data_IF_981372758423
#
_entry.id   IF_981372758423
#
_cell.length_a   1.000
_cell.length_b   1.000
_cell.length_c   1.000
_cell.angle_alpha   90.00
_cell.angle_beta   90.00
_cell.angle_gamma   90.00
#
_symmetry.space_group_name_H-M   'P 1'
#
loop_
_entity.id
_entity.type
_entity.pdbx_description
1 polymer ?
#
# COMPACT_ATOMS: atom_id res chain seq x y z
N UNK A 1 -14.36 11.25 -9.35
CA UNK A 1 -14.27 11.60 -8.50
C UNK A 1 -13.02 11.22 -7.75
N UNK A 2 -12.09 12.34 -7.94
CA UNK A 2 -10.69 12.41 -7.03
C UNK A 2 -10.93 12.04 -5.59
N UNK A 3 -10.11 11.15 -5.06
CA UNK A 3 -10.18 11.36 -3.68
C UNK A 3 -8.53 11.45 -3.18
N UNK A 4 -7.77 11.37 -3.64
CA UNK A 4 -6.33 11.73 -3.50
C UNK A 4 -5.72 11.74 -4.59
N UNK A 5 -4.87 13.64 -4.95
CA UNK A 5 -4.23 14.08 -5.94
C UNK A 5 -2.68 14.47 -5.71
N UNK A 6 -1.93 14.04 -6.79
CA UNK A 6 -0.34 13.83 -5.93
C UNK A 6 0.40 14.65 -7.36
N UNK A 7 0.57 15.67 -7.29
CA UNK A 7 1.72 16.48 -7.81
C UNK A 7 3.16 16.93 -7.53
N UNK A 8 3.84 16.16 -8.38
CA UNK A 8 5.45 16.13 -8.08
C UNK A 8 5.95 15.97 -6.48
N UNK A 9 5.75 14.69 -6.33
CA UNK A 9 6.24 13.93 -4.82
C UNK A 9 7.12 13.77 -4.87
N UNK A 10 8.08 14.45 -4.19
CA UNK A 10 9.93 14.04 -3.98
C UNK A 10 10.03 13.94 -2.44
N UNK A 11 10.99 12.70 -1.88
CA UNK A 11 11.75 11.91 -0.91
C UNK A 11 12.75 12.48 -0.91
N UNK A 12 13.34 13.12 0.14
CA UNK A 12 14.81 12.74 0.00
C UNK A 12 15.37 13.01 1.12
N UNK A 13 16.58 12.39 1.67
CA UNK A 13 17.47 11.94 2.20
C UNK A 13 18.81 12.31 2.41
N UNK A 14 18.76 13.54 3.79
CA UNK A 14 21.00 13.59 3.17
C UNK A 14 21.88 12.78 3.84
N UNK A 15 22.78 12.61 3.12
CA UNK A 15 23.35 11.49 3.04
C UNK A 15 25.10 12.03 3.31
N UNK A 16 26.39 11.48 3.59
CA UNK A 16 27.68 11.93 3.42
C UNK A 16 28.00 12.23 2.04
N UNK A 17 27.70 12.19 0.63
CA UNK A 17 28.08 11.95 -0.45
C UNK A 17 27.10 13.23 -1.02
N UNK A 18 25.60 13.95 -0.36
CA UNK A 18 25.05 14.37 -0.79
C UNK A 18 23.47 14.19 -0.55
N UNK A 19 22.68 14.82 -1.05
CA UNK A 19 21.34 14.42 -1.22
C UNK A 19 21.04 12.97 -2.03
N UNK A 20 20.43 11.99 -0.93
CA UNK A 20 19.54 10.92 -1.61
C UNK A 20 17.78 11.04 -2.19
N UNK A 21 17.77 11.05 -3.13
CA UNK A 21 16.20 11.28 -3.52
C UNK A 21 15.41 9.79 -3.83
N UNK A 22 14.50 9.48 -2.75
CA UNK A 22 14.19 7.82 -3.20
C UNK A 22 12.94 7.93 -3.18
N UNK A 23 12.06 9.66 -4.19
CA UNK A 23 10.98 9.46 -4.55
C UNK A 23 11.04 10.78 -5.33
N UNK A 24 11.13 10.92 -6.43
CA UNK A 24 11.70 11.76 -7.58
C UNK A 24 10.49 12.30 -8.69
N UNK A 25 9.69 13.40 -8.10
CA UNK A 25 8.79 14.09 -8.50
C UNK A 25 7.54 13.19 -9.29
N UNK A 26 7.36 12.28 -8.73
CA UNK A 26 6.35 11.57 -8.81
C UNK A 26 4.74 12.23 -8.93
N UNK A 27 3.95 11.99 -9.93
CA UNK A 27 2.69 13.02 -9.64
C UNK A 27 1.32 11.31 -10.68
N UNK A 28 0.00 11.96 -9.56
CA UNK A 28 -0.90 10.66 -10.31
C UNK A 28 -1.85 11.55 -9.23
N UNK A 29 -3.00 10.32 -9.63
CA UNK A 29 -4.58 10.40 -8.85
C UNK A 29 -4.99 9.04 -8.61
N UNK A 30 -5.77 9.22 -7.63
CA UNK A 30 -6.46 8.19 -7.12
C UNK A 30 -8.17 8.53 -7.17
N UNK A 31 -8.98 7.69 -7.66
CA UNK A 31 -10.41 7.46 -7.18
C UNK A 31 -10.77 6.41 -6.77
N UNK A 32 -12.33 5.86 -6.84
CA UNK A 32 -12.58 4.64 -6.25
C UNK A 32 -11.94 3.70 -7.22
N UNK A 33 -10.85 3.24 -7.35
CA UNK A 33 -10.38 2.27 -7.92
C UNK A 33 -8.85 1.54 -7.48
N UNK A 34 -8.69 0.60 -7.75
CA UNK A 34 -7.12 -0.44 -7.25
C UNK A 34 -6.39 0.09 -8.05
N UNK A 35 -5.59 0.93 -7.87
CA UNK A 35 -3.81 1.11 -8.45
C UNK A 35 -2.69 0.80 -7.62
N UNK A 36 -2.10 -0.36 -8.75
CA UNK A 36 -1.44 -0.70 -8.55
C UNK A 36 0.03 0.11 -8.66
N UNK A 37 1.03 0.09 -8.05
CA UNK A 37 2.38 0.50 -7.90
C UNK A 37 3.29 -0.78 -7.79
N UNK A 38 4.12 -0.88 -9.22
CA UNK A 38 5.06 -1.90 -9.25
C UNK A 38 6.60 -1.52 -9.69
N UNK A 39 7.17 -1.92 -9.37
CA UNK A 39 8.93 -1.51 -9.63
C UNK A 39 9.75 -2.80 -8.95
N UNK A 40 11.27 -2.82 -8.96
CA UNK A 40 12.09 -3.67 -8.84
C UNK A 40 12.26 -3.00 -6.93
N UNK A 41 13.04 -3.87 -6.02
CA UNK A 41 13.10 -3.38 -4.80
C UNK A 41 14.00 -2.03 -4.97
N UNK A 42 13.69 -1.48 -3.95
CA UNK A 42 14.46 0.33 -3.34
C UNK A 42 13.90 1.46 -4.48
N UNK A 43 13.02 0.58 -5.46
CA UNK A 43 12.58 1.56 -6.47
C UNK A 43 11.32 2.91 -6.05
N UNK A 44 11.22 3.11 -5.03
CA UNK A 44 10.79 4.22 -4.26
C UNK A 44 8.93 3.99 -3.81
N UNK A 45 8.67 2.65 -3.95
CA UNK A 45 6.87 2.25 -3.95
C UNK A 45 6.50 2.90 -2.63
N UNK A 46 7.00 1.70 -1.86
CA UNK A 46 7.01 2.04 0.01
C UNK A 46 7.26 3.39 0.43
N UNK A 47 8.81 4.23 0.14
CA UNK A 47 8.43 5.55 0.55
C UNK A 47 7.44 6.62 -0.20
N UNK A 48 7.02 6.40 -1.17
CA UNK A 48 5.72 7.10 -2.06
C UNK A 48 4.40 6.82 -0.75
N UNK A 49 3.85 5.37 -0.45
CA UNK A 49 3.16 5.39 0.44
C UNK A 49 3.11 5.89 1.36
N UNK A 50 4.60 6.09 2.08
CA UNK A 50 4.97 6.75 3.74
C UNK A 50 4.66 8.18 3.59
N UNK A 51 4.97 8.59 2.47
CA UNK A 51 4.94 9.97 1.86
C UNK A 51 3.78 10.91 1.79
N UNK A 52 2.76 10.37 1.46
CA UNK A 52 1.15 10.89 1.48
C UNK A 52 1.09 10.47 2.84
N UNK A 53 0.73 9.85 4.12
CA UNK A 53 0.55 9.69 5.62
C UNK A 53 2.25 10.31 6.37
N UNK A 54 2.67 11.11 5.43
CA UNK A 54 3.60 11.88 6.54
C UNK A 54 4.29 11.34 7.41
N UNK A 55 5.07 9.56 6.92
CA UNK A 55 5.52 8.80 7.89
C UNK A 55 6.89 8.99 7.71
N UNK A 56 7.70 9.84 7.14
CA UNK A 56 8.74 9.86 6.61
C UNK A 56 9.56 10.77 7.55
N UNK A 57 10.74 9.61 8.62
CA UNK A 57 11.36 10.44 9.49
C UNK A 57 12.48 11.16 9.28
N UNK A 58 12.67 12.65 10.16
CA UNK A 58 13.47 12.90 10.03
C UNK A 58 15.23 12.17 9.84
N UNK A 59 16.00 12.24 9.21
CA UNK A 59 16.17 13.75 8.12
C UNK A 59 15.85 13.74 7.14
N UNK A 60 14.64 12.41 6.83
CA UNK A 60 14.09 12.58 5.77
C UNK A 60 12.94 13.74 5.81
N UNK A 61 12.93 13.82 3.98
CA UNK A 61 12.08 15.34 4.09
C UNK A 61 11.10 15.09 2.77
N UNK A 62 9.73 15.45 2.55
CA UNK A 62 8.89 15.63 1.82
C UNK A 62 8.43 16.59 0.71
N UNK A 63 8.72 16.75 -0.44
CA UNK A 63 8.09 18.02 -1.40
C UNK A 63 7.13 17.58 -2.20
N UNK A 64 6.08 18.32 -2.68
CA UNK A 64 5.14 18.22 -3.45
C UNK A 64 4.65 19.62 -3.47
N UNK A 65 4.06 19.70 -4.85
CA UNK A 65 3.67 21.09 -5.42
C UNK A 65 2.05 20.79 -5.39
N UNK A 66 1.43 19.20 -5.13
CA UNK A 66 0.08 19.08 -4.88
C UNK A 66 0.38 17.53 -3.43
N UNK A 67 -0.51 17.55 -2.74
CA UNK A 67 -0.59 16.81 -2.06
C UNK A 67 -2.24 16.65 -0.78
N UNK A 68 -3.14 16.65 -1.86
CA UNK A 68 -4.36 16.73 -1.55
C UNK A 68 -5.37 15.28 -1.92
N UNK A 69 -6.31 15.33 -0.28
CA UNK A 69 -7.09 14.25 -0.37
C UNK A 69 -8.39 15.05 -0.26
N UNK A 70 -9.53 14.93 -1.08
CA UNK A 70 -10.03 15.53 -1.20
C UNK A 70 -10.13 16.81 -1.60
N UNK A 71 -9.48 17.82 -2.19
CA UNK A 71 -9.06 19.08 -1.79
C UNK A 71 -8.19 20.13 -0.62
N UNK A 72 -8.14 18.62 0.60
CA UNK A 72 -7.63 18.94 1.73
C UNK A 72 -5.69 18.83 1.29
N UNK A 73 -4.86 20.25 1.41
CA UNK A 73 -3.72 19.95 1.30
C UNK A 73 -3.49 19.46 2.82
N UNK A 74 -2.40 17.74 2.47
CA UNK A 74 -2.11 17.38 3.48
C UNK A 74 -0.82 17.85 4.18
N UNK A 75 0.49 18.53 3.50
CA UNK A 75 1.39 18.89 3.86
C UNK A 75 1.03 20.40 4.51
N UNK A 76 -0.10 20.63 4.36
CA UNK A 76 -0.16 22.23 5.14
C UNK A 76 -0.79 21.74 6.64
N UNK A 77 -1.76 20.48 6.97
CA UNK A 77 -2.08 19.95 8.25
C UNK A 77 -0.96 20.11 8.79
N UNK A 78 -1.36 20.77 10.15
CA UNK A 78 -0.69 20.41 11.72
C UNK A 78 -0.77 18.79 11.93
N UNK A 79 0.57 18.59 12.45
CA UNK A 79 0.59 16.90 12.98
C UNK A 79 -0.98 16.43 13.80
N UNK A 80 -1.72 17.18 14.43
CA UNK A 80 -2.78 16.96 14.65
C UNK A 80 -3.94 16.72 14.35
N UNK A 81 -3.91 17.61 13.00
CA UNK A 81 -4.95 17.43 11.72
C UNK A 81 -4.55 16.29 11.14
N UNK A 82 -3.16 15.77 10.91
CA UNK A 82 -2.81 14.49 10.01
C UNK A 82 -2.97 13.33 11.13
N UNK A 83 -3.00 13.49 12.35
CA UNK A 83 -3.43 11.97 13.26
C UNK A 83 -4.34 11.58 12.98
N UNK A 84 -5.91 12.87 12.62
CA UNK A 84 -7.24 12.38 12.72
C UNK A 84 -7.53 11.62 10.85
N UNK A 85 -6.27 12.12 9.81
CA UNK A 85 -5.98 11.46 8.45
C UNK A 85 -5.60 10.02 8.52
N UNK A 86 -5.13 9.98 9.22
CA UNK A 86 -3.82 8.77 9.58
C UNK A 86 -5.46 7.52 10.45
N UNK A 87 -5.60 6.60 9.62
CA UNK A 87 -6.54 6.03 10.16
C UNK A 87 -7.38 6.05 10.15
N UNK A 88 -7.83 7.32 10.19
CA UNK A 88 -9.90 7.14 9.55
C UNK A 88 -10.33 7.79 8.28
N UNK A 89 -9.51 8.16 7.56
CA UNK A 89 -9.36 8.69 6.02
C UNK A 89 -8.59 7.87 5.48
N UNK A 90 -7.12 7.63 5.69
CA UNK A 90 -6.19 6.73 4.64
C UNK A 90 -5.96 5.57 5.82
N UNK A 91 -5.85 4.73 5.65
CA UNK A 91 -5.12 3.95 6.39
C UNK A 91 -3.71 2.82 5.39
N UNK A 92 -3.07 2.51 6.53
CA UNK A 92 -1.96 1.71 5.82
C UNK A 92 -1.55 0.30 6.51
N UNK A 93 -1.59 -0.87 5.53
CA UNK A 93 -1.21 -2.37 5.84
C UNK A 93 0.16 -2.50 5.58
N UNK A 94 0.94 -2.51 6.23
CA UNK A 94 2.91 -2.88 6.35
C UNK A 94 2.60 -4.34 5.82
N UNK A 95 4.12 -4.70 5.24
CA UNK A 95 4.69 -5.73 4.77
C UNK A 95 4.44 -6.94 5.68
N UNK A 96 4.99 -6.56 7.52
CA UNK A 96 4.38 -7.59 8.10
C UNK A 96 4.32 -7.04 9.38
N UNK A 97 2.80 -8.25 9.55
CA UNK A 97 1.76 -7.87 11.01
C UNK A 97 2.26 -7.50 12.06
N UNK A 98 3.91 -8.22 12.05
CA UNK A 98 4.65 -8.35 13.59
C UNK A 98 5.45 -6.83 13.66
N UNK A 99 5.46 -6.21 13.09
CA UNK A 99 5.22 -4.69 13.50
C UNK A 99 4.54 -4.03 13.57
N UNK A 100 3.40 -4.48 13.13
CA UNK A 100 2.32 -3.68 12.88
C UNK A 100 1.34 -3.76 14.51
N UNK A 101 1.46 -4.75 15.04
CA UNK A 101 0.84 -5.87 16.24
C UNK A 101 1.44 -5.49 17.44
N UNK A 102 1.02 -4.68 18.27
CA UNK A 102 1.79 -4.82 19.72
C UNK A 102 1.82 -6.18 20.57
N UNK A 103 2.90 -7.28 20.50
CA UNK A 103 2.54 -8.31 21.10
C UNK A 103 2.68 -8.33 22.33
N UNK A 104 2.83 -7.10 22.94
CA UNK A 104 2.52 -7.17 24.30
C UNK A 104 0.75 -7.06 24.58
N UNK A 105 0.00 -6.65 23.64
CA UNK A 105 -1.20 -6.48 24.00
C UNK A 105 -2.10 -7.08 22.98
N UNK A 106 -3.21 -7.49 23.66
CA UNK A 106 -4.55 -8.41 23.26
C UNK A 106 -4.88 -7.48 22.01
N UNK A 107 -4.96 -8.39 20.98
CA UNK A 107 -5.58 -8.11 19.80
C UNK A 107 -6.91 -7.04 19.89
N UNK A 108 -7.83 -7.21 20.81
CA UNK A 108 -9.07 -6.90 20.79
C UNK A 108 -8.92 -6.00 21.44
N UNK A 109 -7.92 -5.18 22.33
CA UNK A 109 -7.52 -4.51 22.69
C UNK A 109 -6.87 -3.20 21.90
N UNK A 110 -6.22 -3.30 20.56
CA UNK A 110 -5.87 -2.92 19.72
C UNK A 110 -6.44 -2.03 19.08
N UNK A 111 -7.83 -3.08 18.10
CA UNK A 111 -8.98 -3.06 17.17
C UNK A 111 -9.47 -1.59 18.33
N UNK A 112 -9.84 -2.51 19.33
CA UNK A 112 -10.93 -1.24 20.09
C UNK A 112 -10.44 -0.15 20.48
N UNK A 113 -8.86 0.11 20.68
CA UNK A 113 -8.21 1.69 20.93
C UNK A 113 -8.42 2.50 19.55
N UNK A 114 -7.98 1.87 18.60
CA UNK A 114 -8.01 2.46 16.92
C UNK A 114 -9.52 3.14 17.24
N UNK A 115 -10.45 2.15 17.15
CA UNK A 115 -11.66 3.11 16.84
C UNK A 115 -12.23 3.55 17.37
N UNK A 116 -12.03 3.95 18.42
CA UNK A 116 -12.09 4.72 19.89
C UNK A 116 -11.85 5.55 19.84
N UNK A 117 -10.23 5.76 19.35
CA UNK A 117 -9.55 7.18 19.03
C UNK A 117 -9.98 7.77 18.11
N UNK A 118 -10.58 7.66 16.74
CA UNK A 118 -10.80 8.07 15.84
C UNK A 118 -12.47 8.43 16.02
N UNK A 119 -13.05 8.03 16.62
CA UNK A 119 -14.89 8.10 16.48
C UNK A 119 -15.31 8.23 17.48
N UNK A 120 -14.39 8.37 19.06
CA UNK A 120 -15.09 8.57 20.09
C UNK A 120 -15.99 7.59 20.94
N UNK A 121 -16.07 6.28 20.17
CA UNK A 121 -17.02 5.46 20.37
C UNK A 121 -16.77 4.71 22.25
N UNK A 122 -18.27 4.35 22.57
CA UNK A 122 -18.20 3.59 23.86
C UNK A 122 -17.10 2.36 23.47
N UNK A 123 -16.68 1.80 24.66
CA UNK A 123 -16.05 0.42 24.74
C UNK A 123 -16.73 -0.93 24.16
N UNK A 124 -18.33 -0.51 24.89
CA UNK A 124 -19.10 -1.94 23.92
C UNK A 124 -19.36 -1.79 22.28
N UNK A 125 -20.03 -0.36 22.24
CA UNK A 125 -19.91 -0.22 20.17
C UNK A 125 -18.46 -0.38 19.76
N UNK A 126 -17.15 -0.19 20.31
CA UNK A 126 -16.25 -0.60 19.77
C UNK A 126 -15.49 -2.05 19.94
N UNK A 127 -16.23 -2.61 20.58
CA UNK A 127 -16.10 -3.90 21.11
C UNK A 127 -16.84 -4.73 19.75
N UNK A 128 -18.36 -4.28 19.80
CA UNK A 128 -19.02 -5.01 18.46
C UNK A 128 -18.53 -4.88 17.31
N UNK A 129 -17.94 -3.28 16.92
CA UNK A 129 -17.40 -3.07 15.51
C UNK A 129 -16.18 -3.98 15.66
N UNK A 130 -14.60 -4.26 16.74
CA UNK A 130 -14.29 -4.84 16.32
C UNK A 130 -14.33 -6.94 16.44
N UNK A 131 -15.38 -7.08 16.62
CA UNK A 131 -16.42 -8.28 16.12
C UNK A 131 -16.56 -8.35 14.54
N UNK A 132 -17.17 -7.63 14.28
CA UNK A 132 -18.02 -7.03 13.40
C UNK A 132 -16.94 -7.62 11.77
N UNK A 133 -15.44 -6.64 11.91
CA UNK A 133 -14.28 -6.42 11.23
C UNK A 133 -13.54 -7.70 11.16
N UNK A 134 -13.78 -8.46 12.85
CA UNK A 134 -12.42 -9.72 12.51
C UNK A 134 -13.48 -10.95 11.94
N UNK A 135 -14.69 -10.79 11.33
CA UNK A 135 -15.86 -11.55 10.84
C UNK A 135 -15.71 -11.37 9.30
N UNK A 136 -15.84 -9.68 8.94
CA UNK A 136 -15.22 -9.21 7.74
C UNK A 136 -13.92 -10.11 7.21
N UNK A 137 -13.06 -9.94 7.71
CA UNK A 137 -11.63 -10.56 7.51
C UNK A 137 -11.52 -12.37 7.29
N UNK A 138 -12.81 -12.81 7.91
CA UNK A 138 -12.73 -14.46 7.81
C UNK A 138 -12.03 -15.23 8.59
N UNK A 139 -12.24 -14.23 9.94
CA UNK A 139 -11.38 -15.08 11.05
C UNK A 139 -12.74 -15.97 11.88
N UNK A 140 -12.86 -16.94 12.03
CA UNK A 140 -13.69 -18.18 12.83
C UNK A 140 -14.58 -17.76 13.90
N UNK A 141 -13.33 -17.70 14.71
CA UNK A 141 -13.84 -17.30 15.98
C UNK A 141 -13.16 -15.86 16.80
N UNK A 142 -13.49 -14.92 16.10
CA UNK A 142 -13.69 -13.64 16.44
C UNK A 142 -13.43 -13.21 18.09
N UNK A 143 -14.38 -14.21 19.34
CA UNK A 143 -14.51 -13.62 20.40
C UNK A 143 -13.30 -14.66 21.03
N UNK A 144 -12.79 -15.64 20.43
CA UNK A 144 -11.37 -16.02 21.26
C UNK A 144 -10.02 -15.02 20.80
N UNK A 145 -9.93 -14.75 19.53
CA UNK A 145 -9.23 -13.87 18.65
C UNK A 145 -9.05 -12.54 19.64
N UNK A 146 -10.06 -11.91 20.20
CA UNK A 146 -10.59 -10.65 21.22
C UNK A 146 -9.42 -10.91 22.11
N UNK A 147 -9.44 -11.99 22.95
CA UNK A 147 -8.56 -12.41 24.05
C UNK A 147 -7.11 -12.73 23.92
N UNK A 148 -6.75 -12.94 22.47
CA UNK A 148 -4.98 -13.57 22.29
C UNK A 148 -4.08 -12.70 22.29
N UNK A 149 -3.25 -13.27 22.43
CA UNK A 149 -1.98 -12.26 21.80
C UNK A 149 -1.81 -12.27 20.19
N UNK A 150 -0.96 -11.25 19.53
CA UNK A 150 -0.58 -11.70 18.28
C UNK A 150 0.31 -13.13 17.87
N UNK A 151 1.11 -13.42 19.03
CA UNK A 151 2.18 -14.38 19.06
C UNK A 151 1.38 -15.96 18.92
N UNK A 152 -0.05 -15.93 19.21
CA UNK A 152 -0.45 -16.97 19.42
C UNK A 152 -0.75 -17.16 18.15
N UNK A 153 -0.88 -16.26 17.37
CA UNK A 153 -1.61 -16.20 15.69
C UNK A 153 -0.77 -16.77 14.48
N UNK A 154 -1.28 -17.47 13.55
CA UNK A 154 -0.58 -17.77 12.74
C UNK A 154 -0.18 -16.68 11.55
N UNK A 155 1.05 -16.85 10.73
CA UNK A 155 1.37 -15.52 10.13
C UNK A 155 -0.38 -15.06 8.79
N UNK A 156 -0.64 -15.62 8.67
CA UNK A 156 -2.15 -15.45 7.59
C UNK A 156 -3.17 -14.87 8.50
N UNK A 157 -3.09 -15.45 9.77
CA UNK A 157 -3.95 -15.14 10.70
C UNK A 157 -3.38 -13.37 10.94
N UNK A 158 -2.82 -13.34 11.40
CA UNK A 158 -1.65 -11.51 11.95
C UNK A 158 -2.28 -11.18 10.57
N UNK A 159 -2.07 -11.54 9.19
CA UNK A 159 -2.73 -10.26 8.28
C UNK A 159 -4.08 -10.32 8.13
N UNK A 160 -4.49 -11.09 8.67
CA UNK A 160 -5.88 -10.63 8.46
C UNK A 160 -6.13 -9.66 9.09
N UNK A 161 -6.02 -10.18 10.81
CA UNK A 161 -5.84 -9.25 11.95
C UNK A 161 -5.54 -7.96 11.67
N UNK A 162 -4.33 -7.73 11.15
CA UNK A 162 -3.79 -6.43 10.74
C UNK A 162 -4.57 -5.37 9.77
N UNK A 163 -5.34 -6.14 8.39
CA UNK A 163 -6.29 -5.72 8.01
C UNK A 163 -7.77 -5.04 8.66
N UNK A 164 -8.08 -6.17 9.56
CA UNK A 164 -9.29 -5.65 10.04
C UNK A 164 -8.77 -4.70 10.87
N UNK A 165 -7.54 -4.33 11.76
CA UNK A 165 -7.32 -3.17 12.19
C UNK A 165 -7.06 -2.13 11.98
N UNK A 166 -6.74 -2.32 10.15
CA UNK A 166 -6.46 -0.62 9.56
C UNK A 166 -7.77 -0.61 9.02
N UNK A 167 -8.56 -1.58 8.45
CA UNK A 167 -10.54 -1.06 8.10
C UNK A 167 -11.16 -0.68 9.12
N UNK A 168 -11.04 -0.83 10.39
CA UNK A 168 -11.63 -1.06 11.38
C UNK A 168 -12.87 0.42 11.66
N UNK A 169 -12.03 1.66 11.18
CA UNK A 169 -12.78 2.98 10.78
C UNK A 169 -12.98 3.20 9.63
N UNK A 170 -13.44 2.15 8.53
CA UNK A 170 -14.03 2.15 7.13
C UNK A 170 -12.98 3.62 6.55
N UNK A 171 -12.08 3.58 6.37
CA UNK A 171 -11.46 4.67 5.81
C UNK A 171 -11.54 4.73 3.91
N UNK A 172 -11.20 6.07 3.47
CA UNK A 172 -11.66 6.21 2.00
C UNK A 172 -10.96 5.70 1.41
N UNK A 173 -9.26 5.75 1.70
CA UNK A 173 -7.90 5.14 0.72
C UNK A 173 -7.42 4.01 1.92
N UNK A 174 -7.38 2.77 1.08
CA UNK A 174 -6.18 1.87 1.90
C UNK A 174 -4.99 1.60 0.93
N UNK A 175 -3.77 1.95 1.61
CA UNK A 175 -2.70 1.72 0.89
C UNK A 175 -1.99 0.56 1.48
N UNK A 176 -2.20 -0.39 0.25
CA UNK A 176 -1.61 -2.32 0.85
C UNK A 176 0.27 -1.99 0.46
N UNK A 177 0.85 -1.93 1.08
CA UNK A 177 2.65 -2.17 0.89
C UNK A 177 3.22 -3.85 0.75
N UNK A 178 3.07 -4.23 0.26
CA UNK A 178 3.17 -5.61 0.06
C UNK A 178 2.52 -6.67 1.30
N UNK A 179 0.81 -6.28 1.08
CA UNK A 179 0.65 -7.02 2.29
C UNK A 179 0.50 -8.87 2.25
N UNK A 180 1.16 -9.26 1.13
CA UNK A 180 1.00 -11.02 0.91
C UNK A 180 2.35 -11.35 0.44
N UNK A 181 3.11 -10.94 1.22
CA UNK A 181 4.79 -10.99 0.63
C UNK A 181 5.41 -12.15 1.68
N UNK A 182 4.83 -12.12 2.74
CA UNK A 182 5.71 -13.17 3.55
C UNK A 182 4.55 -14.81 3.88
N UNK A 183 3.62 -14.56 3.38
CA UNK A 183 2.73 -15.32 2.68
C UNK A 183 2.82 -16.84 1.73
N UNK A 184 2.45 -17.91 1.57
CA UNK A 184 2.11 -18.79 0.99
C UNK A 184 1.19 -18.30 -0.04
N UNK A 185 0.79 -19.05 -1.49
CA UNK A 185 0.23 -18.48 -2.60
C UNK A 185 -1.32 -18.85 -1.77
N UNK A 186 -1.80 -20.32 -1.12
CA UNK A 186 -3.16 -20.48 -1.16
C UNK A 186 -3.90 -18.98 0.13
N UNK A 187 -2.69 -18.77 1.31
CA UNK A 187 -3.18 -17.49 2.18
C UNK A 187 -3.01 -16.69 1.43
N UNK A 188 -2.21 -16.19 0.42
CA UNK A 188 -2.09 -14.76 -0.41
C UNK A 188 -3.52 -14.58 -0.80
N UNK A 189 -3.45 -15.70 -1.95
CA UNK A 189 -5.44 -15.33 -2.53
C UNK A 189 -6.72 -14.90 -1.72
N UNK A 190 -6.40 -15.86 -0.43
CA UNK A 190 -7.59 -15.42 0.13
C UNK A 190 -7.33 -14.27 1.13
N UNK A 191 -6.63 -13.63 1.28
CA UNK A 191 -6.29 -11.89 1.97
C UNK A 191 -6.53 -11.33 0.92
N UNK A 192 -6.21 -11.21 -0.65
CA UNK A 192 -6.39 -10.80 -1.71
C UNK A 192 -7.58 -10.83 -1.79
N UNK A 193 -8.22 -11.57 -1.71
CA UNK A 193 -10.19 -11.34 -2.46
C UNK A 193 -10.28 -10.60 -1.08
N UNK A 194 -9.95 -11.12 0.17
CA UNK A 194 -10.60 -10.09 1.29
C UNK A 194 -10.68 -8.64 1.32
N UNK A 195 -9.76 -8.08 0.37
CA UNK A 195 -9.12 -6.83 0.13
C UNK A 195 -10.11 -6.44 -1.18
N UNK A 196 -9.62 -7.15 -1.89
CA UNK A 196 -10.94 -6.98 -2.91
C UNK A 196 -12.32 -6.86 -2.61
N UNK A 197 -12.91 -7.57 -2.01
CA UNK A 197 -14.19 -7.35 -1.43
C UNK A 197 -14.47 -6.46 -0.58
N UNK A 198 -13.71 -5.95 0.71
CA UNK A 198 -14.09 -4.92 1.29
C UNK A 198 -13.62 -3.94 0.64
N UNK A 199 -12.81 -3.14 -0.06
CA UNK A 199 -12.68 -2.39 -1.35
C UNK A 199 -13.60 -1.99 -1.86
N UNK A 200 -14.48 -2.66 -2.81
CA UNK A 200 -15.23 -2.95 -3.41
C UNK A 200 -16.61 -2.49 -2.45
N UNK A 201 -16.84 -3.49 -1.39
CA UNK A 201 -18.42 -2.84 -0.59
C UNK A 201 -18.33 -1.73 -0.05
N UNK A 202 -17.29 -1.10 0.10
CA UNK A 202 -17.21 0.08 0.79
C UNK A 202 -16.53 1.38 0.08
N UNK A 203 -16.69 1.08 -1.52
CA UNK A 203 -16.12 1.84 -2.27
C UNK A 203 -14.88 2.99 -2.11
N UNK A 204 -14.05 2.18 -1.54
CA UNK A 204 -12.72 3.08 -1.51
C UNK A 204 -11.98 2.90 -2.42
N UNK A 205 -11.03 3.87 -2.53
CA UNK A 205 -9.57 3.74 -3.28
C UNK A 205 -8.25 3.13 -2.99
N UNK A 206 -7.87 2.21 -3.14
CA UNK A 206 -6.57 0.87 -3.18
C UNK A 206 -5.45 1.77 -3.86
N UNK A 207 -4.53 1.90 -3.06
CA UNK A 207 -2.84 1.64 -3.41
C UNK A 207 -2.54 0.47 -3.19
N UNK A 208 -2.18 0.02 -4.34
CA UNK A 208 -1.71 -1.85 -4.16
C UNK A 208 -0.15 -2.03 -4.41
N UNK A 209 0.70 -1.74 -3.35
CA UNK A 209 2.18 -1.59 -3.87
C UNK A 209 2.76 -3.32 -3.70
N UNK A 210 3.15 -3.67 -4.66
CA UNK A 210 3.94 -5.19 -5.03
C UNK A 210 5.27 -4.79 -5.86
N UNK A 211 6.01 -5.79 -5.76
CA UNK A 211 6.80 -6.40 -7.01
C UNK A 211 6.46 -7.37 -7.71
N UNK A 212 5.29 -8.17 -7.24
CA UNK A 212 4.83 -9.07 -8.51
C UNK A 212 3.49 -8.54 -9.78
N UNK A 213 4.37 -8.27 -10.76
CA UNK A 213 3.67 -7.38 -11.59
C UNK A 213 2.22 -8.36 -12.20
N UNK A 214 2.74 -9.85 -12.44
CA UNK A 214 1.25 -10.51 -12.82
C UNK A 214 0.09 -10.51 -11.69
N UNK A 215 0.59 -10.49 -10.17
CA UNK A 215 -0.67 -10.34 -9.09
C UNK A 215 -1.14 -9.00 -9.66
N UNK A 216 -0.47 -8.02 -9.72
CA UNK A 216 -0.81 -6.24 -9.80
C UNK A 216 -1.85 -6.48 -11.18
N UNK A 217 -1.68 -7.36 -12.37
CA UNK A 217 -2.24 -7.12 -13.99
C UNK A 217 -3.86 -7.31 -13.52
N UNK A 218 -3.52 -8.56 -12.84
CA UNK A 218 -4.71 -9.57 -11.95
C UNK A 218 -5.39 -8.59 -11.60
N UNK A 219 -5.18 -8.14 -10.68
CA UNK A 219 -5.74 -7.45 -8.97
C UNK A 219 -6.18 -6.03 -9.30
N UNK A 220 -5.13 -4.93 -9.57
CA UNK A 220 -5.82 -3.77 -10.12
C UNK A 220 -6.39 -3.38 -11.29
N UNK A 221 -6.95 -1.78 -11.00
CA UNK A 221 -7.56 -1.56 -12.55
C UNK A 221 -6.36 -0.73 -13.41
N UNK A 222 -5.48 -0.30 -12.72
CA UNK A 222 -4.75 0.97 -13.18
C UNK A 222 -3.05 0.04 -12.73
N UNK A 223 -2.17 0.32 -13.01
CA UNK A 223 -0.67 0.30 -13.08
C UNK A 223 0.01 1.31 -13.32
N UNK A 224 1.39 1.88 -11.79
CA UNK A 224 1.98 3.02 -12.14
C UNK A 224 3.39 1.68 -12.04
N UNK A 225 4.36 2.15 -12.87
CA UNK A 225 5.41 1.30 -12.83
C UNK A 225 6.39 2.03 -12.38
N UNK A 226 7.24 1.69 -11.66
CA UNK A 226 8.06 2.82 -10.70
C UNK A 226 10.15 2.13 -10.97
N UNK A 227 10.73 3.03 -11.43
CA UNK A 227 12.04 2.77 -11.53
C UNK A 227 12.68 4.17 -11.06
N UNK A 228 13.89 3.47 -9.99
CA UNK A 228 14.88 4.19 -9.58
C UNK A 228 14.13 6.16 -8.89
N UNK A 229 12.82 5.98 -8.14
CA UNK A 229 12.48 6.72 -7.60
C UNK A 229 11.18 7.53 -8.43
N UNK A 230 10.93 7.03 -9.76
CA UNK A 230 10.55 7.92 -10.91
C UNK A 230 8.90 6.81 -11.19
N UNK A 231 7.86 7.19 -11.65
CA UNK A 231 6.78 6.87 -12.77
C UNK A 231 7.62 7.16 -14.23
N UNK A 232 7.78 5.32 -14.67
CA UNK A 232 8.05 5.57 -16.13
C UNK A 232 7.24 5.12 -17.14
N UNK A 233 5.82 4.05 -16.52
CA UNK A 233 5.03 3.73 -16.78
C UNK A 233 3.86 3.88 -16.54
N UNK A 234 2.71 4.22 -16.99
CA UNK A 234 1.34 4.08 -16.62
C UNK A 234 0.35 3.35 -17.66
N UNK A 235 -0.41 2.78 -17.18
CA UNK A 235 -1.57 1.65 -17.92
C UNK A 235 -2.36 1.50 -17.37
N UNK A 236 -3.50 0.66 -18.13
CA UNK A 236 -4.88 0.15 -17.36
C UNK A 236 -4.15 -1.19 -17.32
N UNK A 237 -4.45 -2.23 -16.32
CA UNK A 237 -3.98 -3.06 -15.63
C UNK A 237 -3.99 -4.24 -16.92
N UNK A 238 -4.90 -4.57 -17.58
CA UNK A 238 -5.35 -5.42 -18.61
C UNK A 238 -4.24 -4.89 -19.85
N UNK A 239 -3.73 -3.57 -20.06
CA UNK A 239 -2.69 -3.41 -20.80
C UNK A 239 -1.01 -3.75 -20.52
N UNK A 240 -1.22 -3.86 -19.66
CA UNK A 240 0.15 -4.29 -19.20
C UNK A 240 1.22 -5.13 -19.83
N UNK A 241 0.64 -5.74 -20.71
CA UNK A 241 1.44 -6.94 -21.59
C UNK A 241 1.70 -6.19 -22.92
N UNK A 242 0.89 -5.20 -22.78
CA UNK A 242 1.00 -4.49 -24.34
C UNK A 242 1.96 -3.12 -24.86
N UNK A 243 2.71 -2.61 -23.45
CA UNK A 243 3.41 -2.03 -23.09
C UNK A 243 4.90 -1.60 -23.91
N UNK A 244 5.39 -0.66 -23.81
CA UNK A 244 5.93 -0.40 -24.91
C UNK A 244 7.49 -0.05 -24.10
N UNK A 245 7.53 0.65 -23.16
CA UNK A 245 8.67 1.21 -22.39
C UNK A 245 9.95 0.09 -21.87
N UNK A 246 11.16 0.43 -22.11
CA UNK A 246 12.08 -0.73 -22.53
C UNK A 246 12.50 -1.35 -21.27
N UNK A 247 11.85 -0.56 -19.64
CA UNK A 247 11.98 -1.16 -18.61
C UNK A 247 10.81 -2.25 -18.12
N UNK A 248 9.79 -1.89 -18.39
CA UNK A 248 8.91 -2.53 -18.44
C UNK A 248 8.70 -4.04 -19.39
N UNK A 249 9.04 -3.74 -20.13
CA UNK A 249 9.39 -5.04 -21.15
C UNK A 249 10.15 -6.21 -20.49
N UNK A 250 11.41 -5.37 -20.13
CA UNK A 250 12.63 -6.62 -19.09
C UNK A 250 12.22 -6.78 -17.73
N UNK A 251 11.07 -5.90 -16.69
CA UNK A 251 10.56 -6.83 -16.33
C UNK A 251 9.70 -7.79 -16.47
N UNK A 252 8.88 -8.07 -17.46
CA UNK A 252 7.98 -8.64 -17.78
C UNK A 252 8.64 -9.84 -18.60
N UNK A 253 9.92 -9.56 -19.23
CA UNK A 253 10.89 -11.10 -19.97
C UNK A 253 11.58 -11.73 -18.61
N UNK A 254 11.70 -11.01 -17.41
CA UNK A 254 12.39 -11.56 -16.58
C UNK A 254 11.28 -12.94 -15.56
N UNK A 255 9.94 -12.53 -15.68
CA UNK A 255 9.17 -13.30 -14.88
C UNK A 255 9.11 -14.65 -15.53
N UNK A 256 9.11 -15.77 -14.74
CA UNK A 256 8.68 -17.17 -14.88
C UNK A 256 7.60 -17.02 -15.25
N UNK A 257 7.92 -18.32 -16.57
CA UNK A 257 6.48 -18.67 -17.52
C UNK A 257 6.34 -19.80 -16.83
N UNK A 258 5.09 -19.90 -16.99
CA UNK A 258 4.90 -21.57 -16.10
C UNK A 258 4.96 -22.69 -17.59
N UNK A 259 4.74 -22.04 -18.22
CA UNK A 259 4.27 -22.96 -20.05
C UNK A 259 6.14 -23.35 -20.82
N UNK A 260 6.67 -22.14 -20.29
CA UNK A 260 8.36 -22.38 -20.88
C UNK A 260 8.96 -22.75 -20.08
N UNK A 261 9.79 -23.34 -19.81
CA UNK A 261 11.28 -24.05 -18.58
C UNK A 261 12.35 -23.27 -19.37
N UNK A 262 12.51 -22.32 -19.20
CA UNK A 262 13.36 -21.10 -19.52
C UNK A 262 14.75 -22.16 -18.51
N UNK A 263 16.26 -22.37 -19.39
CA UNK A 263 17.72 -23.03 -18.67
C UNK A 263 17.96 -21.68 -17.97
N UNK A 264 17.46 -20.73 -18.02
CA UNK A 264 18.45 -19.29 -17.38
C UNK A 264 16.99 -18.25 -17.66
N UNK A 265 16.49 -17.62 -16.34
CA UNK A 265 15.48 -16.13 -16.62
C UNK A 265 16.54 -15.53 -17.22
N UNK A 266 15.93 -14.59 -18.19
CA UNK A 266 16.86 -13.31 -18.15
C UNK A 266 16.79 -12.25 -17.52
N UNK A 267 17.89 -12.01 -16.69
CA UNK A 267 18.29 -10.73 -16.55
C UNK A 267 18.15 -9.29 -16.84
N UNK A 268 17.31 -8.32 -16.07
CA UNK A 268 17.20 -6.84 -16.96
C UNK A 268 18.48 -6.26 -16.93
N UNK A 269 18.72 -6.27 -18.54
CA UNK A 269 20.04 -5.44 -18.86
C UNK A 269 19.26 -3.65 -18.22
N UNK A 270 19.83 -3.43 -17.24
CA UNK A 270 19.63 -1.85 -16.84
C UNK A 270 19.95 -0.79 -17.70
N UNK A 271 19.61 0.17 -18.29
CA UNK A 271 20.59 1.26 -19.44
C UNK A 271 20.07 2.03 -18.16
N UNK A 272 21.67 3.18 -18.28
CA UNK A 272 21.81 4.02 -16.79
C UNK A 272 21.21 5.38 -17.48
N UNK A 273 20.60 5.46 -18.85
CA UNK A 273 19.50 6.37 -19.14
C UNK A 273 18.33 6.81 -18.73
N UNK A 274 17.72 5.61 -18.35
CA UNK A 274 16.51 5.25 -17.35
C UNK A 274 16.46 6.36 -15.89
N UNK A 275 17.44 6.22 -15.88
CA UNK A 275 17.65 7.16 -13.97
C UNK A 275 17.61 8.88 -14.38
N UNK A 276 17.90 9.18 -15.80
CA UNK A 276 17.75 10.42 -16.01
C UNK A 276 16.37 10.89 -16.60
N UNK A 277 15.53 10.26 -17.34
CA UNK A 277 14.12 10.06 -18.01
C UNK A 277 13.38 10.73 -16.57
N UNK A 278 12.55 12.16 -17.44
CA UNK A 278 11.66 13.02 -15.84
C UNK A 278 10.91 11.61 -15.88
N UNK A 279 9.99 12.17 -14.80
CA UNK A 279 8.65 11.17 -14.54
C UNK A 279 7.72 11.02 -15.06
N UNK A 280 7.29 10.09 -15.52
CA UNK A 280 5.39 10.02 -16.31
C UNK A 280 4.79 11.07 -15.58
N UNK A 281 3.48 11.24 -16.01
CA UNK A 281 2.50 11.33 -15.09
C UNK A 281 1.94 10.15 -15.00
N UNK A 282 1.19 10.21 -13.90
CA UNK A 282 0.12 8.89 -13.53
C UNK A 282 -1.07 8.69 -13.61
N UNK A 283 -1.60 9.74 -14.46
CA UNK A 283 -2.68 10.75 -14.66
C UNK A 283 -3.14 9.96 -15.83
N UNK A 284 -4.19 9.54 -15.91
CA UNK A 284 -5.02 9.07 -17.12
C UNK A 284 -6.47 10.11 -17.14
#
# INVERSE_FOLDING_TARGET
>A
MTLLDVENLSVTFPTRQGEFEAVRGVSFTLGRERLGIVGESGSGKSMTGRAILRLIRPPGRIKADKLELEGVDLLKLSEKAMQKVRGQKISMVMQDPKFSLNPVMRIGEQIIEIYRFHTGATKKAAYKKAIEMLEAVSIRDPERVMRAYPHEMSGGMGQRIMIAMMLVTEPQILIADEPTSALDVSVQTQVLSIIDRLVRERGMGLIFISHDLNLVASFCDRVLIMYAGRIVETCAADKLNEETQPYTRGLLGSLPRLNEPAKRLAVLDRNPDWEKEASVSGRL
#
